data_IF_972745402473
#
_entry.id   IF_972745402473
#
_cell.length_a   1.000
_cell.length_b   1.000
_cell.length_c   1.000
_cell.angle_alpha   90.00
_cell.angle_beta   90.00
_cell.angle_gamma   90.00
#
_symmetry.space_group_name_H-M   'P 1'
#
loop_
_entity.id
_entity.type
_entity.pdbx_description
1 polymer ?
#
# COMPACT_ATOMS: atom_id res chain seq x y z
N UNK A 1 -1.57 -24.37 1.04
CA UNK A 1 -1.40 -22.63 0.37
C UNK A 1 -1.70 -21.58 1.39
N UNK A 2 -1.23 -21.28 2.47
CA UNK A 2 -1.68 -20.35 2.93
C UNK A 2 -2.42 -18.96 2.68
N UNK A 3 -3.94 -19.17 2.78
CA UNK A 3 -4.59 -17.87 2.08
C UNK A 3 -3.67 -16.43 2.98
N UNK A 4 -3.41 -16.02 2.18
CA UNK A 4 -2.84 -14.74 2.16
C UNK A 4 -4.40 -13.71 2.34
N UNK A 5 -5.14 -13.43 3.84
CA UNK A 5 -5.96 -12.57 3.42
C UNK A 5 -6.51 -11.51 3.15
N UNK A 6 -6.96 -11.34 1.59
CA UNK A 6 -7.09 -10.38 0.74
C UNK A 6 -7.97 -9.60 1.46
N UNK A 7 -7.70 -7.93 1.64
CA UNK A 7 -7.73 -7.06 1.96
C UNK A 7 -7.68 -7.00 3.40
N UNK A 8 -6.57 -7.16 3.81
CA UNK A 8 -5.92 -7.24 5.24
C UNK A 8 -4.73 -6.72 4.97
N UNK A 9 -4.32 -6.04 5.80
CA UNK A 9 -2.53 -4.79 5.98
C UNK A 9 -2.77 -4.72 6.92
N UNK A 10 -1.44 -6.05 7.42
CA UNK A 10 -1.09 -5.87 8.81
C UNK A 10 0.10 -4.64 9.70
N UNK A 11 -0.36 -4.04 10.19
CA UNK A 11 0.98 -2.83 10.70
C UNK A 11 2.43 -2.94 10.96
N UNK A 12 2.77 -4.54 10.94
CA UNK A 12 3.69 -4.87 11.48
C UNK A 12 4.61 -5.50 10.17
N UNK A 13 3.85 -5.54 8.71
CA UNK A 13 4.37 -6.00 7.96
C UNK A 13 4.76 -5.22 6.69
N UNK A 14 6.09 -6.15 5.98
CA UNK A 14 6.01 -4.98 5.06
C UNK A 14 5.75 -6.02 3.82
N UNK A 15 5.59 -4.96 2.43
CA UNK A 15 4.65 -5.55 1.25
C UNK A 15 5.47 -4.68 0.10
N UNK A 16 5.69 -5.77 -0.58
CA UNK A 16 6.19 -4.97 -2.26
C UNK A 16 5.08 -4.72 -3.08
N UNK A 17 5.51 -3.76 -3.90
CA UNK A 17 4.35 -3.58 -5.11
C UNK A 17 3.41 -4.34 -5.24
N UNK A 18 3.90 -5.71 -5.98
CA UNK A 18 3.01 -6.87 -6.15
C UNK A 18 1.92 -7.15 -5.37
N UNK A 19 2.30 -7.70 -3.97
CA UNK A 19 1.64 -7.79 -3.18
C UNK A 19 0.35 -7.06 -2.49
N UNK A 20 0.94 -5.30 -2.88
CA UNK A 20 -0.50 -4.76 -2.54
C UNK A 20 -1.16 -4.29 -3.40
N UNK A 21 -0.62 -4.83 -5.03
CA UNK A 21 -2.23 -4.65 -6.12
C UNK A 21 -3.18 -5.62 -5.88
N UNK A 22 -2.46 -7.13 -5.14
CA UNK A 22 -2.95 -8.01 -5.42
C UNK A 22 -3.99 -8.14 -3.90
N UNK A 23 -3.37 -7.57 -2.77
CA UNK A 23 -4.00 -7.82 -1.79
C UNK A 23 -5.28 -6.36 -1.72
N UNK A 24 -5.08 -5.23 -2.30
CA UNK A 24 -5.59 -4.32 -2.39
C UNK A 24 -7.13 -3.93 -3.24
N UNK A 25 -6.35 -5.06 -4.56
CA UNK A 25 -7.02 -5.44 -5.37
C UNK A 25 -6.96 -3.13 -6.15
N UNK A 26 -5.97 -3.06 -5.87
CA UNK A 26 -5.40 -1.49 -6.49
C UNK A 26 -5.02 -1.58 -8.08
N UNK A 27 -5.05 -0.88 -8.97
CA UNK A 27 -4.20 -0.57 -10.20
C UNK A 27 -2.81 -0.20 -9.99
N UNK A 28 -2.46 -0.50 -10.90
CA UNK A 28 -0.73 0.16 -10.82
C UNK A 28 -0.71 1.81 -10.66
N UNK A 29 -2.00 2.74 -11.48
CA UNK A 29 -2.01 3.84 -11.86
C UNK A 29 -2.43 4.27 -10.24
N UNK A 30 -3.18 3.61 -9.68
CA UNK A 30 -3.57 3.92 -8.24
C UNK A 30 -2.32 4.00 -6.92
N UNK A 31 -1.44 3.07 -7.39
CA UNK A 31 -0.06 2.68 -6.75
C UNK A 31 0.97 4.05 -7.10
N UNK A 32 1.03 4.13 -8.18
CA UNK A 32 1.92 5.61 -8.49
C UNK A 32 1.60 6.75 -8.22
N UNK A 33 0.16 6.65 -8.64
CA UNK A 33 -0.62 8.06 -7.38
C UNK A 33 -0.02 7.93 -5.79
N UNK A 34 -0.41 6.78 -5.29
CA UNK A 34 0.23 6.84 -3.96
C UNK A 34 1.30 6.91 -3.71
N UNK A 35 2.43 6.71 -4.22
CA UNK A 35 3.43 7.28 -4.53
C UNK A 35 4.04 8.48 -4.54
N UNK A 36 2.82 9.31 -5.65
CA UNK A 36 3.78 10.59 -5.98
C UNK A 36 2.90 11.44 -5.26
N UNK A 37 2.10 11.17 -4.12
CA UNK A 37 0.99 11.38 -3.11
C UNK A 37 2.31 11.79 -1.97
N UNK A 38 3.23 10.92 -1.79
CA UNK A 38 4.10 10.67 -0.63
C UNK A 38 3.98 9.44 -0.01
N UNK A 39 3.49 8.42 -0.08
CA UNK A 39 3.42 7.22 0.28
C UNK A 39 5.31 6.88 0.89
N UNK A 40 5.47 6.31 1.96
CA UNK A 40 6.54 6.17 2.20
C UNK A 40 6.93 4.87 1.78
N UNK A 41 8.19 4.54 0.80
CA UNK A 41 8.75 3.40 0.65
C UNK A 41 10.43 3.25 0.63
N UNK A 42 11.01 2.22 0.73
CA UNK A 42 12.30 2.28 0.36
C UNK A 42 12.68 0.67 -0.70
N UNK A 43 13.55 0.96 -1.73
CA UNK A 43 14.20 0.01 -2.55
C UNK A 43 14.58 -0.97 -2.04
N UNK A 44 14.56 -2.39 -2.34
CA UNK A 44 14.65 -3.52 -2.07
C UNK A 44 15.48 -4.15 -3.27
N UNK A 45 16.78 -4.22 -3.90
CA UNK A 45 17.10 -4.56 -5.75
C UNK A 45 16.04 -3.48 -6.53
N UNK A 46 15.65 -4.10 -6.84
CA UNK A 46 14.90 -2.97 -8.45
C UNK A 46 13.04 -3.60 -7.93
N UNK A 47 12.84 -3.55 -6.21
CA UNK A 47 11.12 -3.39 -5.85
C UNK A 47 10.85 -2.23 -4.84
N UNK A 48 10.18 -1.97 -5.37
CA UNK A 48 9.55 -1.03 -4.11
C UNK A 48 8.76 -1.89 -2.96
N UNK A 49 9.22 -1.48 -2.23
CA UNK A 49 8.39 -2.09 -0.18
C UNK A 49 7.47 -1.05 0.63
N UNK A 50 6.53 -1.24 1.03
CA UNK A 50 6.19 -0.20 1.68
C UNK A 50 5.68 -0.91 3.33
N UNK A 51 6.19 0.19 4.35
CA UNK A 51 5.46 -1.03 5.54
C UNK A 51 3.68 -0.58 5.62
N UNK A 52 3.37 -1.87 5.99
CA UNK A 52 1.57 -1.96 6.64
C UNK A 52 1.59 -0.46 7.41
N UNK A 53 1.88 0.03 8.06
CA UNK A 53 1.82 1.11 9.10
C UNK A 53 1.86 2.03 8.18
N UNK A 54 2.98 2.58 6.95
CA UNK A 54 2.53 3.59 5.87
C UNK A 54 0.99 3.39 5.18
N UNK A 55 1.18 2.51 4.61
CA UNK A 55 0.03 2.34 4.21
C UNK A 55 -1.29 2.88 4.91
N UNK A 56 -1.63 2.04 5.82
CA UNK A 56 -2.66 2.54 6.58
C UNK A 56 -2.71 4.25 7.14
N UNK A 57 -1.93 4.89 7.28
CA UNK A 57 -1.60 6.21 7.76
C UNK A 57 -1.69 6.78 6.55
N UNK A 58 -1.27 6.90 5.33
CA UNK A 58 -1.79 7.26 3.85
C UNK A 58 -3.23 6.64 3.45
N UNK A 59 -3.28 5.83 3.50
CA UNK A 59 -5.15 5.52 2.99
C UNK A 59 -6.28 6.13 4.15
N UNK A 60 -5.94 6.36 5.35
CA UNK A 60 -6.71 7.22 6.47
C UNK A 60 -6.72 8.39 6.05
N UNK A 61 -5.35 9.12 5.98
CA UNK A 61 -5.13 10.49 5.26
C UNK A 61 -6.11 11.24 4.16
N UNK A 62 -6.28 9.95 3.18
CA UNK A 62 -6.88 9.89 1.83
C UNK A 62 -8.17 10.52 2.10
N UNK A 63 -8.44 9.07 2.76
CA UNK A 63 -10.02 9.08 3.16
C UNK A 63 -10.51 10.12 3.56
N UNK A 64 -10.01 10.85 4.81
CA UNK A 64 -10.35 11.72 5.76
C UNK A 64 -10.75 13.12 4.27
N UNK A 65 -10.05 13.46 3.55
CA UNK A 65 -9.98 13.75 2.34
C UNK A 65 -11.16 14.21 1.20
N UNK A 66 -11.90 13.30 1.43
CA UNK A 66 -13.54 13.00 0.48
C UNK A 66 -14.12 14.50 1.14
N UNK A 67 -14.27 15.48 -0.08
CA UNK A 67 -15.34 16.36 0.40
C UNK A 67 -16.76 16.12 0.62
N UNK A 68 -17.71 16.27 1.58
CA UNK A 68 -18.85 16.31 1.56
C UNK A 68 -19.77 17.48 1.01
#
# INVERSE_FOLDING_TARGET
MSTAAKGVIRMDEAYSKQMVLQRLGISQKFWDKMISEGLPYTIVGHTRWVTGQALIEHLSRNAERKPS
#
